data_IF_886434925435
#
_entry.id   IF_886434925435
#
_cell.length_a   1.000
_cell.length_b   1.000
_cell.length_c   1.000
_cell.angle_alpha   90.00
_cell.angle_beta   90.00
_cell.angle_gamma   90.00
#
_symmetry.space_group_name_H-M   'P 1'
#
loop_
_entity.id
_entity.type
_entity.pdbx_description
1 polymer ?
#
# COMPACT_ATOMS: atom_id res chain seq x y z
N UNK A 1 24.44 14.24 -29.26
CA UNK A 1 23.84 13.16 -29.60
C UNK A 1 24.15 11.81 -28.06
N UNK A 2 25.24 11.30 -28.06
CA UNK A 2 25.19 10.68 -27.02
C UNK A 2 24.70 10.22 -25.64
N UNK A 3 24.56 11.68 -24.98
CA UNK A 3 24.26 12.22 -23.82
C UNK A 3 22.44 11.74 -24.29
N UNK A 4 22.15 11.65 -25.08
CA UNK A 4 20.29 11.61 -25.69
C UNK A 4 20.06 10.06 -25.46
N UNK A 5 21.18 9.52 -26.39
CA UNK A 5 21.36 7.61 -26.44
C UNK A 5 21.08 7.23 -24.70
N UNK A 6 22.28 7.51 -24.29
CA UNK A 6 22.16 6.95 -23.15
C UNK A 6 20.95 7.45 -22.12
N UNK A 7 20.39 8.45 -22.02
CA UNK A 7 18.87 8.80 -21.15
C UNK A 7 17.83 7.81 -21.87
N UNK A 8 17.88 7.40 -22.89
CA UNK A 8 16.69 6.87 -23.59
C UNK A 8 17.19 5.29 -22.89
N UNK A 9 18.12 4.43 -23.19
CA UNK A 9 18.80 3.49 -22.55
C UNK A 9 18.61 3.44 -21.28
N UNK A 10 18.54 4.49 -20.29
CA UNK A 10 18.41 4.40 -19.07
C UNK A 10 16.55 4.66 -18.42
N UNK A 11 15.79 5.13 -19.30
CA UNK A 11 14.48 5.30 -19.47
C UNK A 11 14.14 3.85 -19.30
N UNK A 12 14.45 3.06 -20.83
CA UNK A 12 14.16 1.88 -21.14
C UNK A 12 14.27 0.93 -20.08
N UNK A 13 15.73 0.78 -19.18
CA UNK A 13 15.99 -0.19 -18.43
C UNK A 13 15.27 -0.16 -17.37
N UNK A 14 14.69 1.56 -16.79
CA UNK A 14 13.71 1.65 -15.75
C UNK A 14 12.19 0.93 -16.01
N UNK A 15 12.17 1.02 -17.09
CA UNK A 15 10.59 0.53 -17.34
C UNK A 15 10.94 -0.95 -17.41
N UNK A 16 12.01 -2.04 -18.20
CA UNK A 16 12.23 -3.16 -17.65
C UNK A 16 12.23 -3.49 -16.46
N UNK A 17 13.49 -2.96 -15.05
CA UNK A 17 13.09 -2.78 -13.89
C UNK A 17 11.61 -3.00 -13.25
N UNK A 18 10.38 -1.73 -13.74
CA UNK A 18 9.01 -1.59 -13.23
C UNK A 18 8.32 -3.09 -13.49
N UNK A 19 8.66 -3.43 -15.02
CA UNK A 19 7.71 -4.85 -15.30
C UNK A 19 8.19 -5.87 -14.47
N UNK A 20 9.74 -6.14 -14.41
CA UNK A 20 10.12 -7.14 -13.78
C UNK A 20 9.65 -7.21 -12.09
N UNK A 21 9.33 -5.76 -11.28
CA UNK A 21 9.43 -5.72 -10.10
C UNK A 21 7.29 -6.09 -10.05
N UNK A 22 6.57 -5.66 -10.94
CA UNK A 22 5.42 -6.29 -11.22
C UNK A 22 4.93 -7.36 -11.30
N UNK A 23 5.49 -8.08 -12.54
CA UNK A 23 5.91 -9.57 -12.65
C UNK A 23 5.86 -10.39 -11.04
N UNK A 24 6.72 -10.18 -10.18
CA UNK A 24 7.41 -10.46 -9.07
C UNK A 24 6.21 -10.33 -7.92
N UNK A 25 5.81 -9.07 -7.60
CA UNK A 25 4.43 -8.71 -7.07
C UNK A 25 2.80 -9.61 -7.33
N UNK A 26 2.83 -9.95 -8.46
CA UNK A 26 1.96 -10.58 -8.92
C UNK A 26 2.37 -11.93 -9.18
N UNK A 27 3.12 -12.50 -8.64
CA UNK A 27 3.77 -14.10 -8.26
C UNK A 27 3.28 -14.80 -9.08
N UNK A 28 4.01 -14.50 -10.63
CA UNK A 28 4.10 -14.77 -11.75
C UNK A 28 2.31 -15.01 -12.44
N UNK A 29 1.56 -14.81 -12.23
CA UNK A 29 -0.01 -14.66 -12.58
C UNK A 29 -0.05 -13.59 -13.41
N UNK A 30 1.16 -12.99 -14.16
CA UNK A 30 1.33 -11.78 -15.25
C UNK A 30 1.95 -12.74 -16.66
N UNK A 31 1.43 -12.80 -18.05
CA UNK A 31 2.37 -12.72 -19.25
C UNK A 31 3.65 -12.02 -19.07
N UNK A 32 4.47 -12.76 -19.61
CA UNK A 32 5.66 -11.90 -19.47
C UNK A 32 5.82 -10.62 -20.41
N UNK A 33 4.49 -10.44 -21.65
CA UNK A 33 4.72 -9.68 -22.48
C UNK A 33 3.13 -8.89 -22.03
N UNK A 34 2.79 -8.48 -20.54
CA UNK A 34 1.63 -7.75 -20.36
C UNK A 34 1.82 -6.32 -20.56
N UNK A 35 0.52 -5.69 -21.04
CA UNK A 35 0.25 -4.22 -21.98
C UNK A 35 -0.30 -3.91 -20.52
N UNK A 36 -0.19 -2.53 -20.14
CA UNK A 36 -0.87 -2.03 -18.98
C UNK A 36 -1.97 -1.18 -19.42
N UNK A 37 -3.09 -1.61 -19.43
CA UNK A 37 -4.02 -0.47 -19.74
C UNK A 37 -4.32 0.74 -18.66
N UNK A 38 -4.32 1.72 -19.25
CA UNK A 38 -4.82 3.51 -18.55
C UNK A 38 -3.58 4.19 -18.95
N UNK A 39 -4.08 5.40 -18.61
CA UNK A 39 -3.40 6.93 -18.90
C UNK A 39 -3.07 7.71 -17.88
N UNK A 40 -2.09 8.61 -17.27
CA UNK A 40 -1.44 9.24 -16.50
C UNK A 40 -2.70 10.12 -16.83
N UNK A 41 -3.46 10.60 -17.52
CA UNK A 41 -4.62 11.28 -17.68
C UNK A 41 -6.03 11.13 -17.59
N UNK A 42 -5.59 9.96 -17.05
CA UNK A 42 -7.39 9.51 -16.55
C UNK A 42 -7.55 10.95 -15.35
N UNK A 43 -9.04 10.74 -15.17
CA UNK A 43 -9.30 11.86 -14.06
C UNK A 43 -9.28 11.08 -12.71
N UNK A 44 -8.49 11.32 -11.58
CA UNK A 44 -8.56 10.55 -10.20
C UNK A 44 -9.99 10.79 -9.80
N UNK A 45 -10.65 9.71 -9.17
CA UNK A 45 -11.99 9.48 -8.50
C UNK A 45 -11.76 9.08 -7.07
N UNK A 46 -11.66 10.33 -6.64
CA UNK A 46 -11.92 9.72 -4.78
C UNK A 46 -12.84 10.61 -4.12
N UNK A 47 -13.52 9.65 -3.46
CA UNK A 47 -14.29 10.24 -2.60
C UNK A 47 -14.50 11.23 -1.96
N UNK A 48 -15.45 12.12 -1.44
CA UNK A 48 -15.05 13.45 -0.05
C UNK A 48 -13.87 13.39 1.02
N UNK A 49 -13.05 14.11 0.84
CA UNK A 49 -12.35 13.98 2.24
C UNK A 49 -13.08 13.69 3.81
N UNK A 50 -13.79 14.52 3.94
CA UNK A 50 -14.82 14.41 5.30
C UNK A 50 -15.07 12.71 5.08
N UNK A 51 -15.57 12.19 4.54
CA UNK A 51 -15.65 10.58 4.12
C UNK A 51 -14.63 9.34 4.69
N UNK A 52 -13.27 9.89 3.62
CA UNK A 52 -12.43 9.17 3.66
C UNK A 52 -11.52 9.62 5.08
N UNK A 53 -11.48 10.81 6.02
CA UNK A 53 -10.78 10.95 7.04
C UNK A 53 -11.26 10.00 8.03
N UNK A 54 -13.00 9.99 8.28
CA UNK A 54 -13.26 9.15 8.98
C UNK A 54 -13.37 7.36 8.78
N UNK A 55 -13.22 6.76 7.17
CA UNK A 55 -13.41 5.65 7.17
C UNK A 55 -11.78 4.88 7.03
N UNK A 56 -10.91 5.77 5.77
CA UNK A 56 -9.32 4.74 6.57
C UNK A 56 -8.99 5.04 7.44
N UNK A 57 -8.69 4.79 8.69
CA UNK A 57 -8.40 4.44 9.78
C UNK A 57 -9.37 3.30 10.82
N UNK A 58 -10.46 3.05 10.27
CA UNK A 58 -11.03 2.13 10.73
C UNK A 58 -11.02 0.77 9.37
N UNK A 59 -10.92 1.34 8.52
CA UNK A 59 -11.14 0.06 7.64
C UNK A 59 -9.91 -0.19 6.69
N UNK A 60 -8.14 0.34 7.40
CA UNK A 60 -7.12 -0.15 6.65
C UNK A 60 -6.39 -1.69 7.22
N UNK A 61 -5.99 -2.30 6.11
CA UNK A 61 -6.13 -3.64 7.24
C UNK A 61 -5.30 -3.98 8.05
N UNK A 62 -4.11 -2.79 8.56
CA UNK A 62 -3.39 -3.31 9.23
C UNK A 62 -4.00 -2.72 10.71
N UNK A 63 -4.98 -1.90 10.97
CA UNK A 63 -5.85 -1.48 11.84
C UNK A 63 -6.90 -3.07 11.84
N UNK A 64 -7.56 -3.39 10.77
CA UNK A 64 -8.25 -4.73 10.95
C UNK A 64 -7.65 -5.51 11.65
N UNK A 65 -6.27 -5.65 10.98
CA UNK A 65 -5.66 -6.97 11.98
C UNK A 65 -5.03 -6.94 13.03
N UNK A 66 -5.11 -5.71 13.99
CA UNK A 66 -4.90 -5.29 15.04
C UNK A 66 -5.70 -5.49 16.16
N UNK A 67 -7.06 -4.73 15.44
CA UNK A 67 -8.22 -5.30 16.39
C UNK A 67 -8.00 -6.93 16.40
N UNK A 68 -8.21 -7.75 15.66
CA UNK A 68 -8.84 -8.97 15.22
C UNK A 68 -7.12 -9.51 16.36
N UNK A 69 -6.01 -9.12 16.45
CA UNK A 69 -4.94 -9.61 17.66
C UNK A 69 -5.60 -9.19 18.65
N UNK A 70 -5.80 -8.12 19.16
CA UNK A 70 -6.74 -7.16 20.49
C UNK A 70 -7.84 -8.57 20.95
N UNK A 71 -8.97 -8.94 20.29
CA UNK A 71 -9.52 -10.02 20.39
C UNK A 71 -8.93 -11.30 20.56
N UNK A 72 -7.73 -11.81 19.84
CA UNK A 72 -7.32 -12.89 20.03
C UNK A 72 -6.67 -12.94 21.71
N UNK A 73 -6.06 -11.83 21.69
CA UNK A 73 -5.04 -11.72 23.33
C UNK A 73 -6.57 -11.53 24.34
N UNK A 74 -7.63 -10.95 24.17
CA UNK A 74 -8.96 -10.99 25.37
C UNK A 74 -9.06 -12.14 25.53
N UNK A 75 -9.36 -13.14 24.08
CA UNK A 75 -9.82 -14.39 24.14
C UNK A 75 -8.48 -15.37 25.34
N UNK A 76 -7.54 -15.21 24.62
CA UNK A 76 -6.19 -15.86 25.62
C UNK A 76 -6.32 -15.61 27.46
N UNK A 77 -6.68 -14.34 27.85
CA UNK A 77 -6.99 -13.98 29.04
C UNK A 77 -7.88 -14.94 29.92
N UNK A 78 -9.31 -15.18 29.08
CA UNK A 78 -10.45 -15.69 29.20
C UNK A 78 -9.73 -17.40 29.18
N UNK A 79 -9.21 -17.85 28.44
CA UNK A 79 -8.17 -19.22 28.07
C UNK A 79 -7.26 -19.58 29.57
N UNK A 80 -6.26 -18.58 29.77
CA UNK A 80 -5.77 -18.79 31.00
C UNK A 80 -6.25 -19.00 32.44
N UNK A 81 -7.43 -18.17 32.54
CA UNK A 81 -8.48 -18.33 33.72
C UNK A 81 -8.97 -19.62 33.73
N UNK A 82 -9.69 -19.84 32.37
CA UNK A 82 -10.44 -21.64 32.59
C UNK A 82 -9.41 -22.36 32.68
N UNK A 83 -7.69 -22.02 32.34
CA UNK A 83 -7.31 -23.35 32.76
C UNK A 83 -6.88 -23.72 34.57
N UNK A 84 -7.04 -22.74 35.08
CA UNK A 84 -7.08 -22.90 36.51
C UNK A 84 -8.16 -24.20 37.07
N UNK A 85 -9.44 -24.46 36.05
CA UNK A 85 -10.13 -25.38 36.49
C UNK A 85 -9.47 -26.46 36.65
N UNK A 86 -10.85 -27.30 37.14
CA UNK A 86 -9.81 -28.75 37.04
C UNK A 86 -10.20 -29.42 35.60
N UNK A 87 -9.51 -30.32 35.10
CA UNK A 87 -9.49 -30.80 34.06
C UNK A 87 -9.85 -31.77 33.64
N UNK A 88 -11.23 -32.62 33.12
CA UNK A 88 -11.59 -33.95 33.44
C UNK A 88 -11.10 -34.60 31.79
N UNK A 89 -10.48 -35.61 32.54
CA UNK A 89 -10.35 -36.86 31.17
C UNK A 89 -11.07 -38.04 30.69
N UNK A 90 -12.13 -38.47 30.11
CA UNK A 90 -12.07 -39.92 30.08
C UNK A 90 -10.78 -40.44 28.91
N UNK A 91 -10.26 -41.84 29.71
CA UNK A 91 -8.92 -42.56 29.29
C UNK A 91 -9.99 -43.28 29.12
N UNK A 92 -9.93 -44.40 27.99
CA UNK A 92 -9.84 -45.49 27.39
C UNK A 92 -8.76 -45.98 26.27
N UNK A 93 -8.34 -47.33 27.35
CA UNK A 93 -7.15 -47.54 26.50
C UNK A 93 -7.76 -49.14 26.33
N UNK A 94 -7.18 -49.83 24.75
CA UNK A 94 -7.17 -51.11 24.78
C UNK A 94 -5.60 -51.58 24.53
N UNK A 95 -5.32 -52.47 25.33
CA UNK A 95 -3.99 -53.28 25.08
C UNK A 95 -4.58 -54.84 25.31
N UNK A 96 -3.40 -54.70 23.68
CA UNK A 96 -3.45 -56.22 23.47
C UNK A 96 -1.97 -57.02 22.82
N UNK A 97 -1.43 -58.06 23.64
CA UNK A 97 -0.36 -58.86 23.57
C UNK A 97 -0.55 -60.05 23.23
N UNK A 98 -0.13 -60.74 22.52
CA UNK A 98 -0.08 -62.20 22.06
C UNK A 98 -1.21 -63.18 22.45
N UNK A 99 -1.69 -62.85 23.96
CA UNK A 99 -2.39 -63.80 24.78
C UNK A 99 -3.92 -62.87 25.83
N UNK A 100 -2.94 -62.25 25.70
CA UNK A 100 -3.87 -60.89 26.99
C UNK A 100 -4.30 -60.02 26.10
N UNK A 101 -6.04 -59.67 26.20
CA UNK A 101 -6.67 -58.59 26.19
C UNK A 101 -6.81 -57.91 27.26
N UNK A 102 -7.02 -56.77 27.20
CA UNK A 102 -7.64 -55.52 28.21
C UNK A 102 -8.04 -54.23 28.25
N UNK A 103 -9.17 -53.94 28.43
CA UNK A 103 -9.90 -52.95 28.22
C UNK A 103 -9.86 -52.25 29.23
N UNK A 104 -9.23 -51.01 29.24
CA UNK A 104 -9.71 -49.68 30.58
C UNK A 104 -10.51 -49.02 30.49
N UNK A 105 -10.93 -48.40 30.94
CA UNK A 105 -11.73 -47.02 30.95
C UNK A 105 -11.99 -46.40 31.90
N UNK A 106 -11.44 -45.14 32.28
CA UNK A 106 -11.37 -44.44 33.59
C UNK A 106 -11.77 -42.86 33.51
N UNK A 107 -11.60 -42.47 34.28
CA UNK A 107 -11.79 -41.09 34.59
C UNK A 107 -10.76 -40.26 35.18
N UNK A 108 -9.98 -39.37 35.29
CA UNK A 108 -9.15 -38.09 35.24
C UNK A 108 -9.27 -37.11 35.51
N UNK A 109 -8.85 -36.72 36.45
CA UNK A 109 -9.65 -35.35 37.26
C UNK A 109 -8.23 -35.11 38.06
N UNK A 110 -7.65 -34.06 36.95
CA UNK A 110 -6.38 -32.93 37.28
C UNK A 110 -7.08 -31.29 38.16
N UNK A 111 -6.63 -31.33 39.31
CA UNK A 111 -6.70 -30.47 40.21
C UNK A 111 -5.40 -29.49 40.56
N UNK A 112 -5.67 -28.73 40.09
CA UNK A 112 -4.33 -27.70 40.42
C UNK A 112 -4.40 -27.04 42.20
N UNK A 113 -3.83 -27.89 43.04
CA UNK A 113 -3.62 -27.01 44.45
C UNK A 113 -3.09 -26.37 44.83
N UNK A 114 -1.84 -25.88 43.85
CA UNK A 114 -1.07 -24.85 44.42
C UNK A 114 -0.83 -23.84 43.08
N UNK A 115 -0.71 -24.17 42.10
CA UNK A 115 -0.30 -23.49 41.09
C UNK A 115 -1.72 -22.87 40.84
N UNK A 116 -1.91 -21.38 40.74
CA UNK A 116 -2.88 -20.52 40.32
C UNK A 116 -2.99 -19.86 38.51
N UNK A 117 -1.89 -20.00 38.42
CA UNK A 117 -1.29 -19.46 36.74
C UNK A 117 -1.28 -18.12 37.38
N UNK A 118 -1.16 -17.26 38.11
CA UNK A 118 -0.89 -16.15 37.99
C UNK A 118 -0.14 -14.93 37.16
N UNK A 119 1.33 -15.86 37.00
CA UNK A 119 2.36 -15.26 36.00
C UNK A 119 1.56 -15.44 35.02
N UNK A 120 1.19 -16.44 34.08
CA UNK A 120 0.31 -16.09 32.99
C UNK A 120 -0.65 -15.22 32.58
N UNK A 121 -1.53 -15.08 33.36
CA UNK A 121 -2.93 -14.56 33.36
C UNK A 121 -2.47 -12.58 33.31
N UNK A 122 -1.75 -12.54 34.21
CA UNK A 122 -0.62 -11.27 34.36
C UNK A 122 0.08 -10.83 33.11
N UNK A 123 0.73 -12.09 32.48
CA UNK A 123 1.05 -11.69 30.85
C UNK A 123 0.27 -11.64 30.01
N UNK A 124 -0.76 -12.69 30.18
CA UNK A 124 -1.72 -12.26 29.09
C UNK A 124 -2.50 -10.75 29.24
N UNK A 125 -2.79 -10.52 30.52
CA UNK A 125 -3.16 -9.09 30.98
C UNK A 125 -2.12 -7.82 30.37
N UNK A 126 -1.05 -8.02 30.31
CA UNK A 126 -0.25 -7.31 29.77
C UNK A 126 0.26 -6.50 28.60
N UNK A 127 0.16 -8.10 28.03
CA UNK A 127 -0.17 -8.29 26.75
C UNK A 127 -1.63 -7.91 25.78
N UNK A 128 -2.59 -8.11 26.16
CA UNK A 128 -3.68 -7.56 25.78
C UNK A 128 -3.67 -5.88 25.89
N UNK A 129 -3.47 -5.65 27.29
CA UNK A 129 -2.67 -3.73 27.06
C UNK A 129 -1.97 -3.19 26.00
N UNK A 130 -0.75 -3.77 25.85
CA UNK A 130 0.19 -3.69 24.44
C UNK A 130 -0.41 -3.78 23.27
N UNK A 131 -1.21 -4.42 23.22
CA UNK A 131 -2.01 -4.65 21.74
C UNK A 131 -2.88 -3.56 21.52
N UNK A 132 -3.43 -3.19 22.67
CA UNK A 132 -4.40 -2.14 22.44
C UNK A 132 -3.68 -0.60 22.21
N UNK A 133 -2.56 -0.37 23.39
CA UNK A 133 -2.22 0.66 22.98
C UNK A 133 -1.15 0.51 21.19
N UNK A 134 -0.59 -0.53 21.06
CA UNK A 134 0.04 -0.68 19.70
C UNK A 134 -1.30 -0.28 18.26
N UNK A 135 -2.54 -0.43 18.62
CA UNK A 135 -4.07 -0.45 18.05
C UNK A 135 -4.04 0.93 17.87
N UNK A 136 -4.68 1.39 19.23
CA UNK A 136 -4.73 2.74 19.15
C UNK A 136 -3.58 3.69 18.25
N UNK A 137 -2.24 3.59 18.76
CA UNK A 137 -1.14 4.25 17.65
C UNK A 137 -0.88 4.16 15.84
N UNK A 138 -1.47 2.77 16.05
CA UNK A 138 -1.22 2.23 14.86
C UNK A 138 -2.92 3.48 13.91
N UNK A 139 -4.19 3.21 14.46
CA UNK A 139 -5.39 4.28 14.36
C UNK A 139 -4.81 5.49 13.84
N UNK A 140 -4.04 6.46 15.09
CA UNK A 140 -3.37 7.77 15.08
C UNK A 140 -2.75 7.87 13.71
N UNK A 141 -1.32 6.83 13.29
CA UNK A 141 -0.61 7.22 12.11
C UNK A 141 -1.25 6.87 11.08
N UNK A 142 -1.98 6.37 10.68
CA UNK A 142 -2.88 5.50 9.61
C UNK A 142 -3.41 7.18 9.53
N UNK A 143 -4.18 7.61 10.57
CA UNK A 143 -4.82 9.25 9.99
C UNK A 143 -3.87 10.07 9.26
N UNK A 144 -2.35 10.40 9.73
CA UNK A 144 -1.52 11.12 10.08
C UNK A 144 -1.24 10.87 8.50
N UNK A 145 -0.73 9.35 8.34
CA UNK A 145 -0.70 8.99 6.60
C UNK A 145 -1.61 9.92 5.93
N UNK A 146 -2.80 9.31 5.84
CA UNK A 146 -3.82 9.78 5.37
C UNK A 146 -3.74 11.40 4.91
N UNK A 147 -3.48 12.13 5.58
CA UNK A 147 -4.00 13.41 5.99
C UNK A 147 -2.57 13.89 5.18
N UNK A 148 -1.18 13.40 5.08
CA UNK A 148 -0.25 14.10 4.28
C UNK A 148 -0.18 13.33 2.70
N UNK A 149 -0.85 12.07 2.72
CA UNK A 149 -1.77 11.99 1.14
C UNK A 149 -2.25 12.47 0.51
N UNK A 150 -3.48 12.83 1.53
CA UNK A 150 -4.16 14.24 0.77
C UNK A 150 -3.53 15.44 0.62
N UNK A 151 -2.96 15.92 1.02
CA UNK A 151 -1.95 16.84 0.70
C UNK A 151 -1.16 17.04 -0.04
N UNK A 152 -0.41 15.56 -0.67
CA UNK A 152 0.31 15.45 -1.98
C UNK A 152 0.10 15.49 -3.20
N UNK A 153 -1.76 14.52 -2.79
CA UNK A 153 -2.82 14.92 -4.22
C UNK A 153 -2.89 16.08 -4.26
N UNK A 154 -3.54 17.09 -3.52
CA UNK A 154 -3.80 18.04 -3.52
C UNK A 154 -2.83 19.64 -4.47
N UNK A 155 -1.50 19.03 -3.77
CA UNK A 155 -0.17 19.66 -4.81
C UNK A 155 -0.02 19.06 -5.72
N UNK A 156 -0.45 17.98 -6.14
CA UNK A 156 0.12 17.69 -7.49
C UNK A 156 -1.07 17.67 -8.36
N UNK A 157 -2.45 18.24 -7.47
CA UNK A 157 -3.66 18.20 -8.87
C UNK A 157 -3.02 20.15 -9.47
N UNK A 158 -2.86 20.84 -8.20
CA UNK A 158 -2.53 22.20 -8.63
C UNK A 158 -1.47 22.21 -9.57
N UNK A 159 -0.58 21.53 -9.24
CA UNK A 159 0.47 21.60 -10.18
C UNK A 159 0.49 21.24 -11.62
N UNK A 160 -0.80 19.46 -11.64
CA UNK A 160 -0.85 19.38 -13.08
C UNK A 160 -1.64 20.75 -13.76
N UNK A 161 -2.98 21.54 -12.93
CA UNK A 161 -3.64 22.37 -13.47
C UNK A 161 -2.83 23.51 -14.04
N UNK A 162 -1.87 23.88 -13.62
CA UNK A 162 -0.58 24.87 -13.93
C UNK A 162 -0.53 24.47 -14.86
N UNK A 163 -0.10 23.77 -15.68
CA UNK A 163 0.65 23.19 -16.96
C UNK A 163 -0.56 22.87 -18.07
N UNK A 164 -1.71 22.64 -17.43
CA UNK A 164 -2.64 22.23 -18.46
C UNK A 164 -3.68 23.79 -18.64
N UNK A 165 -3.39 24.75 -17.61
CA UNK A 165 -4.37 25.82 -17.62
C UNK A 165 -3.16 27.14 -18.53
N UNK A 166 -2.20 26.62 -19.58
CA UNK A 166 -1.67 27.22 -20.19
C UNK A 166 -0.35 27.31 -20.12
N UNK A 167 0.68 26.82 -19.46
CA UNK A 167 2.08 26.82 -19.40
C UNK A 167 2.78 26.27 -20.86
N UNK A 168 2.08 24.89 -21.12
CA UNK A 168 2.45 23.94 -22.26
C UNK A 168 1.81 24.72 -23.39
N UNK A 169 1.02 25.68 -23.31
CA UNK A 169 0.04 26.26 -24.83
C UNK A 169 1.46 27.47 -24.84
N UNK A 170 1.80 28.12 -24.05
CA UNK A 170 2.89 29.52 -23.52
C UNK A 170 4.24 28.93 -25.13
N UNK A 171 4.69 28.04 -23.78
CA UNK A 171 5.69 27.16 -24.37
C UNK A 171 6.05 26.95 -26.13
N UNK A 172 4.97 26.28 -26.24
CA UNK A 172 4.62 25.87 -27.86
C UNK A 172 4.60 27.26 -28.39
N UNK A 173 4.06 27.99 -28.23
CA UNK A 173 3.69 29.74 -29.11
C UNK A 173 5.29 29.89 -28.94
N UNK A 174 5.99 30.11 -27.68
CA UNK A 174 7.30 30.82 -27.61
C UNK A 174 8.38 29.98 -28.87
N UNK A 175 7.87 28.50 -29.21
CA UNK A 175 9.06 27.83 -29.88
C UNK A 175 8.33 28.50 -30.95
N UNK A 176 7.14 28.34 -31.46
CA UNK A 176 6.69 29.14 -33.45
C UNK A 176 7.25 30.67 -33.39
N UNK A 177 7.27 31.47 -32.32
CA UNK A 177 7.80 32.27 -32.38
C UNK A 177 9.44 32.59 -32.90
N UNK A 178 10.03 31.64 -32.13
CA UNK A 178 11.21 31.69 -32.17
C UNK A 178 11.77 30.91 -33.36
N UNK A 179 11.05 30.03 -33.82
CA UNK A 179 11.18 29.78 -35.36
C UNK A 179 11.11 30.47 -36.23
N UNK A 180 10.07 31.24 -36.32
CA UNK A 180 9.90 32.56 -37.40
C UNK A 180 10.39 33.17 -37.63
N UNK A 181 11.23 34.11 -36.21
CA UNK A 181 12.37 35.26 -36.01
C UNK A 181 13.73 34.04 -36.60
N UNK A 182 13.31 32.88 -36.33
CA UNK A 182 14.98 32.27 -36.47
C UNK A 182 15.03 32.50 -38.36
N UNK A 183 13.85 31.91 -38.86
CA UNK A 183 13.61 31.83 -40.70
C UNK A 183 13.74 33.27 -41.56
N UNK A 184 13.02 34.30 -40.46
CA UNK A 184 13.45 35.86 -40.98
C UNK A 184 14.57 36.33 -40.74
N UNK A 185 15.99 35.48 -40.03
CA UNK A 185 17.00 35.95 -39.72
C UNK A 185 17.45 36.92 -38.53
N UNK A 186 15.99 36.86 -38.18
CA UNK A 186 15.84 37.97 -36.77
C UNK A 186 16.94 37.45 -35.27
N UNK A 187 16.41 36.69 -35.38
CA UNK A 187 17.66 35.66 -34.29
C UNK A 187 18.30 34.28 -34.88
N UNK A 188 18.87 34.69 -33.25
CA UNK A 188 20.29 33.14 -33.88
C UNK A 188 19.58 31.64 -34.18
N UNK A 189 19.94 30.58 -34.47
CA UNK A 189 19.71 28.71 -34.17
C UNK A 189 19.65 28.75 -32.59
N UNK A 190 20.59 29.62 -31.98
CA UNK A 190 21.01 29.20 -30.68
C UNK A 190 19.74 29.57 -29.89
N UNK A 191 19.23 30.42 -29.75
CA UNK A 191 18.23 30.80 -29.46
C UNK A 191 16.73 30.24 -29.76
N UNK A 192 16.59 30.11 -30.89
CA UNK A 192 15.58 28.38 -31.29
C UNK A 192 15.68 27.24 -30.20
N UNK A 193 16.94 26.67 -30.61
CA UNK A 193 17.31 25.90 -29.63
C UNK A 193 16.85 25.42 -28.33
N UNK A 194 17.43 26.64 -27.87
CA UNK A 194 16.67 26.96 -26.49
C UNK A 194 15.55 26.68 -26.20
N UNK A 195 14.65 27.51 -26.90
CA UNK A 195 13.57 27.83 -27.01
C UNK A 195 12.86 26.29 -26.85
N UNK A 196 13.32 25.28 -27.94
CA UNK A 196 12.67 24.49 -28.12
C UNK A 196 13.46 22.75 -26.95
N UNK A 197 14.38 23.62 -26.19
CA UNK A 197 14.82 23.11 -25.48
C UNK A 197 14.04 23.16 -23.60
N UNK A 198 13.56 24.70 -23.73
CA UNK A 198 12.83 24.67 -22.61
C UNK A 198 11.42 24.18 -22.75
N UNK A 199 10.60 23.76 -24.17
CA UNK A 199 9.53 23.05 -24.03
C UNK A 199 9.75 21.56 -23.76
N UNK A 200 10.81 20.80 -24.14
CA UNK A 200 10.80 19.51 -23.98
C UNK A 200 11.08 19.60 -22.42
N UNK A 201 11.68 20.48 -21.75
CA UNK A 201 11.46 20.15 -20.03
C UNK A 201 10.18 20.48 -19.59
N UNK A 202 9.56 21.04 -20.02
CA UNK A 202 7.74 21.63 -19.37
C UNK A 202 7.07 20.58 -19.87
N UNK A 203 7.35 19.84 -20.94
CA UNK A 203 6.62 18.64 -21.52
C UNK A 203 6.77 17.45 -20.55
N UNK A 204 7.84 17.61 -20.32
CA UNK A 204 8.55 16.48 -19.41
C UNK A 204 8.22 16.75 -17.79
N UNK A 205 8.15 17.60 -17.13
CA UNK A 205 7.69 17.98 -15.61
C UNK A 205 6.36 17.79 -15.53
N UNK A 206 5.52 18.05 -16.86
CA UNK A 206 4.34 17.76 -16.98
C UNK A 206 3.44 16.24 -16.97
N UNK A 207 4.40 15.55 -17.63
CA UNK A 207 4.48 14.12 -17.59
C UNK A 207 4.95 13.60 -15.99
N UNK A 208 5.60 14.34 -15.10
CA UNK A 208 6.23 14.17 -13.75
C UNK A 208 5.14 14.38 -13.06
N UNK A 209 4.57 15.56 -13.13
CA UNK A 209 3.56 15.57 -12.36
C UNK A 209 2.18 15.37 -12.51
N UNK A 210 1.87 14.67 -13.85
CA UNK A 210 0.40 13.60 -13.82
C UNK A 210 1.03 12.34 -12.93
N UNK A 211 2.32 12.11 -13.28
CA UNK A 211 2.47 10.73 -12.55
C UNK A 211 2.52 10.94 -10.74
N UNK A 212 2.59 12.00 -10.49
CA UNK A 212 2.82 12.39 -9.06
C UNK A 212 1.39 12.65 -8.74
N UNK A 213 0.35 12.57 -9.39
CA UNK A 213 -1.14 12.87 -9.15
C UNK A 213 -1.48 11.32 -9.06
N UNK A 214 -1.06 10.58 -10.03
CA UNK A 214 -2.00 9.36 -10.04
C UNK A 214 -1.20 8.59 -8.82
N UNK A 215 0.29 8.67 -8.18
CA UNK A 215 0.68 8.14 -7.35
C UNK A 215 0.05 8.26 -6.29
N UNK A 216 0.19 9.59 -5.63
CA UNK A 216 -0.34 10.06 -5.08
C UNK A 216 -2.15 9.78 -4.40
N UNK A 217 -3.01 9.35 -5.77
CA UNK A 217 -4.41 8.75 -5.63
C UNK A 217 -3.80 7.19 -5.33
N UNK A 218 -3.13 6.94 -6.04
CA UNK A 218 -2.81 5.38 -5.71
C UNK A 218 -2.12 5.28 -4.22
N UNK A 219 -1.68 6.16 -3.41
CA UNK A 219 -1.24 5.89 -1.78
C UNK A 219 -2.56 6.26 -1.01
N UNK A 220 -3.89 6.98 -1.35
CA UNK A 220 -4.63 6.97 -0.95
C UNK A 220 -5.96 5.58 -0.71
N UNK A 221 -5.73 4.97 -1.70
CA UNK A 221 -6.51 4.01 -2.49
C UNK A 221 -5.37 2.70 -1.34
N UNK A 222 -4.51 2.90 -1.30
CA UNK A 222 -4.13 2.01 -0.62
C UNK A 222 -4.17 2.15 0.89
N UNK A 223 -4.17 3.06 1.36
CA UNK A 223 -4.58 3.19 2.94
C UNK A 223 -5.88 2.98 2.86
N UNK A 224 -6.74 3.08 2.18
CA UNK A 224 -8.43 3.00 2.27
C UNK A 224 -8.68 1.64 1.70
N UNK A 225 -7.82 0.57 1.59
CA UNK A 225 -7.47 -0.81 0.46
C UNK A 225 -8.67 -0.87 -0.29
N UNK A 226 -8.69 0.23 -1.34
CA UNK A 226 -9.36 -0.03 -2.77
C UNK A 226 -8.72 -0.51 -3.67
N UNK A 227 -9.01 -1.59 -4.10
CA UNK A 227 -8.22 -2.14 -4.87
C UNK A 227 -9.91 -1.93 -6.50
N UNK A 228 -9.36 -1.15 -7.56
CA UNK A 228 -9.76 -1.14 -8.63
C UNK A 228 -9.78 -2.14 -9.40
N UNK A 229 -11.12 -3.25 -9.20
CA UNK A 229 -11.16 -4.50 -10.04
C UNK A 229 -10.88 -4.42 -11.77
N UNK A 230 -11.19 -3.25 -12.30
CA UNK A 230 -10.91 -2.55 -13.78
C UNK A 230 -9.05 -2.77 -14.35
N UNK A 231 -8.53 -2.54 -13.28
CA UNK A 231 -7.40 -3.12 -13.73
C UNK A 231 -6.44 -4.11 -14.14
N UNK A 232 -7.22 -4.65 -15.15
CA UNK A 232 -6.82 -6.07 -16.07
C UNK A 232 -5.81 -6.06 -17.05
N UNK A 233 -4.95 -6.55 -16.55
CA UNK A 233 -3.62 -6.80 -17.53
C UNK A 233 -4.74 -7.18 -18.75
N UNK A 234 -4.29 -6.69 -20.17
CA UNK A 234 -4.31 -7.98 -21.31
C UNK A 234 -2.72 -8.61 -21.45
#
# INVERSE_FOLDING_TARGET
>A
VQNAANRKDAAQLTVLRARVLLMQLAAGSLPPNFKIKGSLKDPVKLPPLAELREQVPQINPDVVRLEAERERANKRISQEKATILPAVNLIYSNYEEQQYYSNTAGISVRIPLFYQRRGEIDTAVHDSARIRETLEYRRYEIGQLFEAAWQALQIAQRRVASFEGGLIKEAENAVKVAEAAYKFGERGLIEFLDTQRILRGILADSLLARFDLQSAAAEIDRLRAHYPKELLVE
#
